data_IF_675644329138
#
_entry.id   IF_675644329138
#
_cell.length_a   1.000
_cell.length_b   1.000
_cell.length_c   1.000
_cell.angle_alpha   90.00
_cell.angle_beta   90.00
_cell.angle_gamma   90.00
#
_symmetry.space_group_name_H-M   'P 1'
#
loop_
_entity.id
_entity.type
_entity.pdbx_description
1 polymer ?
#
# COMPACT_ATOMS: atom_id res chain seq x y z
N UNK A 1 -33.55 74.56 -27.16
CA UNK A 1 -33.73 73.52 -26.99
C UNK A 1 -33.20 72.10 -27.57
N UNK A 2 -33.04 72.85 -29.28
CA UNK A 2 -32.03 71.88 -30.15
C UNK A 2 -30.97 71.41 -29.63
N UNK A 3 -30.11 72.21 -28.94
CA UNK A 3 -28.35 72.24 -28.87
C UNK A 3 -28.35 71.71 -27.71
N UNK A 4 -29.48 71.26 -26.99
CA UNK A 4 -29.20 70.42 -25.85
C UNK A 4 -29.16 69.21 -26.06
N UNK A 5 -30.48 68.60 -26.72
CA UNK A 5 -30.84 67.49 -27.41
C UNK A 5 -29.16 66.82 -28.17
N UNK A 6 -28.93 67.83 -28.63
CA UNK A 6 -27.69 67.16 -29.80
C UNK A 6 -26.21 66.57 -28.98
N UNK A 7 -26.31 67.63 -27.72
CA UNK A 7 -25.26 67.16 -26.90
C UNK A 7 -25.96 66.32 -25.95
N UNK A 8 -26.95 65.17 -25.48
CA UNK A 8 -27.28 64.06 -24.84
C UNK A 8 -26.86 63.08 -25.56
N UNK A 9 -27.63 63.44 -27.33
CA UNK A 9 -27.13 62.17 -27.73
C UNK A 9 -25.88 61.77 -28.52
N UNK A 10 -25.23 62.74 -28.23
CA UNK A 10 -23.17 62.82 -28.51
C UNK A 10 -23.10 61.66 -27.13
N UNK A 11 -23.19 62.07 -25.98
CA UNK A 11 -22.88 61.60 -24.48
C UNK A 11 -23.61 60.08 -24.51
N UNK A 12 -24.69 59.77 -25.03
CA UNK A 12 -25.59 58.48 -24.91
C UNK A 12 -24.68 57.35 -26.05
N UNK A 13 -24.02 58.04 -27.24
CA UNK A 13 -23.41 57.24 -27.97
C UNK A 13 -21.64 57.18 -27.54
N UNK A 14 -21.08 58.14 -26.95
CA UNK A 14 -20.07 57.92 -25.78
C UNK A 14 -19.63 56.66 -25.17
N UNK A 15 -20.87 56.11 -24.26
CA UNK A 15 -21.19 55.28 -23.58
C UNK A 15 -20.96 53.80 -24.24
N UNK A 16 -20.91 53.69 -25.31
CA UNK A 16 -21.33 52.34 -25.91
C UNK A 16 -20.01 51.35 -26.41
N UNK A 17 -19.14 52.13 -25.89
CA UNK A 17 -17.46 51.82 -26.35
C UNK A 17 -16.08 51.20 -25.03
N UNK A 18 -17.10 51.28 -24.06
CA UNK A 18 -15.83 50.62 -23.16
C UNK A 18 -16.23 49.38 -23.30
N UNK A 19 -16.18 48.02 -23.98
CA UNK A 19 -16.35 46.26 -23.96
C UNK A 19 -14.75 46.74 -24.28
N UNK A 20 -14.63 46.37 -22.75
CA UNK A 20 -13.10 45.79 -22.05
C UNK A 20 -12.93 44.38 -22.73
N UNK A 21 -12.54 43.87 -24.06
CA UNK A 21 -11.92 42.66 -24.37
C UNK A 21 -11.37 42.76 -22.97
N UNK A 22 -11.52 41.79 -22.49
CA UNK A 22 -10.47 41.08 -21.45
C UNK A 22 -10.24 39.50 -22.29
N UNK A 23 -9.13 39.47 -22.47
CA UNK A 23 -8.42 38.32 -23.24
C UNK A 23 -8.98 37.42 -21.94
N UNK A 24 -9.21 35.94 -21.92
CA UNK A 24 -9.57 35.05 -21.52
C UNK A 24 -7.46 35.40 -21.04
N UNK A 25 -7.27 34.80 -20.05
CA UNK A 25 -6.06 34.47 -19.40
C UNK A 25 -6.39 33.09 -19.36
N UNK A 26 -5.76 32.79 -20.45
CA UNK A 26 -5.46 31.61 -20.63
C UNK A 26 -4.30 31.15 -19.70
N UNK A 27 -4.61 29.96 -18.89
CA UNK A 27 -3.80 28.89 -17.75
C UNK A 27 -2.55 28.46 -18.69
N UNK A 28 -1.18 29.41 -18.71
CA UNK A 28 -0.09 28.86 -19.80
C UNK A 28 0.23 27.62 -19.89
N UNK A 29 -0.45 26.67 -18.69
CA UNK A 29 -0.26 25.40 -18.52
C UNK A 29 -1.48 24.80 -19.07
N UNK A 30 -2.50 24.94 -19.85
CA UNK A 30 -3.69 24.26 -20.40
C UNK A 30 -3.30 23.47 -21.01
N UNK A 31 -3.71 22.16 -21.10
CA UNK A 31 -4.00 21.30 -21.86
C UNK A 31 -2.58 20.29 -21.13
N UNK A 32 -1.89 20.32 -20.31
CA UNK A 32 -0.73 19.71 -19.84
C UNK A 32 -1.09 19.07 -18.55
N UNK A 33 -0.79 17.51 -18.70
CA UNK A 33 -0.65 16.63 -17.71
C UNK A 33 0.14 17.47 -16.41
N UNK A 34 -0.16 17.34 -14.98
CA UNK A 34 0.56 17.10 -13.84
C UNK A 34 2.19 16.64 -14.02
N UNK A 35 1.90 15.28 -14.22
CA UNK A 35 3.16 14.84 -14.29
C UNK A 35 4.06 15.50 -15.56
N UNK A 36 4.02 15.95 -16.19
CA UNK A 36 4.82 16.78 -17.37
C UNK A 36 4.78 18.36 -16.94
N UNK A 37 4.41 18.86 -16.25
CA UNK A 37 4.67 20.62 -15.33
C UNK A 37 6.09 20.58 -15.28
N UNK A 38 6.55 19.85 -14.92
CA UNK A 38 8.32 19.84 -14.48
C UNK A 38 8.93 20.26 -15.88
N UNK A 39 8.39 19.43 -16.77
CA UNK A 39 9.13 19.08 -17.98
C UNK A 39 9.09 20.61 -18.45
N UNK A 40 7.82 20.80 -18.76
CA UNK A 40 7.80 22.54 -19.19
C UNK A 40 8.29 23.65 -18.53
N UNK A 41 8.17 23.57 -17.11
CA UNK A 41 8.76 24.51 -16.09
C UNK A 41 10.25 24.46 -16.09
N UNK A 42 10.73 23.78 -16.22
CA UNK A 42 12.48 23.49 -16.09
C UNK A 42 13.20 24.60 -16.38
N UNK A 43 13.06 24.83 -18.00
CA UNK A 43 13.96 25.60 -19.01
C UNK A 43 13.07 26.71 -19.82
N UNK A 44 14.04 27.36 -20.42
CA UNK A 44 14.08 28.26 -21.18
C UNK A 44 13.59 27.88 -22.77
N UNK A 45 14.00 26.97 -23.17
CA UNK A 45 14.28 25.91 -24.35
C UNK A 45 13.61 24.62 -24.14
N UNK A 46 12.52 24.22 -24.37
CA UNK A 46 11.84 23.04 -24.08
C UNK A 46 12.40 22.31 -25.35
N UNK A 47 12.49 20.91 -25.17
CA UNK A 47 13.03 20.26 -26.45
C UNK A 47 11.56 19.34 -26.88
N UNK A 48 11.29 18.79 -28.38
CA UNK A 48 9.89 18.10 -28.63
C UNK A 48 10.08 16.85 -28.08
N UNK A 49 9.51 16.52 -27.50
CA UNK A 49 9.26 14.82 -26.69
C UNK A 49 9.86 14.01 -27.90
N UNK A 50 9.36 13.95 -29.00
CA UNK A 50 10.08 12.86 -29.92
C UNK A 50 11.70 13.35 -30.27
N UNK A 51 11.93 14.19 -29.95
CA UNK A 51 13.72 15.11 -30.27
C UNK A 51 13.96 15.56 -31.19
N UNK A 52 12.72 16.02 -32.12
CA UNK A 52 13.04 16.54 -33.28
C UNK A 52 13.74 18.38 -33.18
N UNK A 53 12.93 18.75 -32.47
CA UNK A 53 13.42 20.24 -32.29
C UNK A 53 13.33 21.00 -30.80
N UNK A 54 13.89 21.84 -30.71
CA UNK A 54 13.30 22.91 -29.65
C UNK A 54 12.82 23.82 -29.64
N UNK A 55 11.77 24.66 -28.84
CA UNK A 55 10.30 25.76 -28.47
C UNK A 55 11.07 25.98 -27.60
N UNK A 56 10.79 27.50 -27.68
CA UNK A 56 10.85 28.75 -26.76
C UNK A 56 9.40 28.31 -25.58
N UNK A 57 9.20 29.16 -24.52
CA UNK A 57 8.06 29.12 -23.86
C UNK A 57 7.26 29.91 -24.55
N UNK A 58 7.63 31.29 -25.00
CA UNK A 58 6.31 31.78 -26.43
C UNK A 58 5.82 31.04 -27.16
N UNK A 59 6.37 30.06 -27.57
CA UNK A 59 6.13 29.22 -28.56
C UNK A 59 5.21 28.36 -28.07
N UNK A 60 5.19 27.85 -26.75
CA UNK A 60 3.89 27.06 -25.68
C UNK A 60 2.55 27.69 -26.16
N UNK A 61 1.64 26.78 -26.65
CA UNK A 61 0.30 27.17 -27.39
C UNK A 61 0.21 28.54 -27.61
N UNK A 62 0.87 29.00 -29.00
CA UNK A 62 0.95 29.97 -29.43
C UNK A 62 0.31 29.75 -30.74
N UNK A 63 -0.49 29.00 -31.00
CA UNK A 63 -1.32 28.32 -32.38
C UNK A 63 -0.43 27.76 -33.34
N UNK A 64 0.77 27.37 -33.08
CA UNK A 64 1.61 27.19 -34.45
C UNK A 64 2.58 26.00 -34.06
N UNK A 65 2.23 25.29 -35.03
CA UNK A 65 2.50 23.67 -34.11
C UNK A 65 4.01 23.48 -34.97
N UNK A 66 5.27 23.81 -34.04
CA UNK A 66 6.42 23.69 -34.06
C UNK A 66 7.28 22.31 -33.52
N UNK A 67 6.74 21.44 -32.96
CA UNK A 67 6.66 19.99 -33.02
C UNK A 67 5.41 19.13 -33.38
N UNK A 68 6.70 18.60 -34.11
CA UNK A 68 5.59 17.12 -35.09
C UNK A 68 4.73 16.48 -34.15
N UNK A 69 5.34 15.66 -33.01
CA UNK A 69 4.22 15.50 -32.06
C UNK A 69 3.57 16.10 -30.84
N UNK A 70 3.59 17.31 -31.05
CA UNK A 70 2.45 18.68 -30.25
C UNK A 70 3.19 18.55 -29.20
N UNK A 71 4.09 18.71 -28.72
CA UNK A 71 4.58 19.04 -27.30
C UNK A 71 4.88 20.48 -27.10
N UNK A 72 4.40 21.54 -28.02
CA UNK A 72 4.71 22.62 -28.25
C UNK A 72 3.04 23.08 -28.06
N UNK A 73 1.88 22.45 -28.54
CA UNK A 73 1.00 22.42 -28.35
C UNK A 73 -0.04 21.36 -27.57
N UNK A 74 0.31 21.48 -25.97
CA UNK A 74 -0.47 20.60 -25.81
C UNK A 74 -1.94 21.53 -25.60
N UNK A 75 -2.07 22.64 -25.24
CA UNK A 75 -3.43 23.97 -24.93
C UNK A 75 -4.07 23.64 -26.40
N UNK A 76 -3.70 23.55 -27.47
CA UNK A 76 -4.57 24.62 -28.35
C UNK A 76 -4.99 22.97 -29.65
N UNK A 77 -5.72 23.22 -30.79
CA UNK A 77 -5.70 22.39 -31.53
C UNK A 77 -5.03 22.51 -32.94
N UNK A 78 -3.67 23.28 -32.96
CA UNK A 78 -3.11 23.73 -33.78
C UNK A 78 -1.73 22.41 -34.50
N UNK A 79 -1.67 21.40 -33.38
CA UNK A 79 -0.50 20.13 -33.86
C UNK A 79 -1.39 19.08 -34.29
N UNK A 80 -1.62 18.31 -35.41
CA UNK A 80 -2.51 17.22 -35.71
C UNK A 80 -2.22 15.81 -34.80
N UNK A 81 -0.91 15.70 -34.17
CA UNK A 81 -0.80 14.47 -33.33
C UNK A 81 -0.70 15.16 -31.99
N UNK A 82 -1.38 16.19 -31.70
CA UNK A 82 -1.20 17.09 -30.13
C UNK A 82 -2.57 16.37 -29.32
N UNK A 83 -2.38 16.36 -28.67
CA UNK A 83 -2.75 15.41 -27.22
C UNK A 83 -3.45 16.59 -25.64
N UNK A 84 -4.34 16.62 -25.71
CA UNK A 84 -4.71 17.57 -24.52
C UNK A 84 -5.44 17.35 -22.96
N UNK A 85 -4.73 17.57 -21.98
CA UNK A 85 -5.06 16.84 -20.81
C UNK A 85 -6.46 17.62 -20.18
N UNK A 86 -7.48 16.85 -19.71
CA UNK A 86 -8.34 17.37 -19.09
C UNK A 86 -8.11 17.17 -17.69
N UNK A 87 -8.16 18.02 -17.18
CA UNK A 87 -7.76 17.91 -15.13
C UNK A 87 -8.65 16.89 -14.54
N UNK A 88 -10.14 17.34 -15.18
CA UNK A 88 -11.84 16.77 -14.67
C UNK A 88 -11.55 16.54 -13.03
N UNK A 89 -11.22 17.87 -12.54
CA UNK A 89 -10.91 17.95 -11.06
C UNK A 89 -12.47 17.46 -10.20
N UNK A 90 -11.89 16.11 -9.58
CA UNK A 90 -13.23 15.28 -9.44
C UNK A 90 -13.78 14.36 -9.40
N UNK A 91 -13.12 13.81 -10.85
CA UNK A 91 -13.44 12.50 -11.42
C UNK A 91 -12.01 12.09 -12.42
N UNK A 92 -12.23 11.15 -12.89
CA UNK A 92 -10.95 10.77 -13.72
C UNK A 92 -10.17 11.67 -14.60
N UNK A 93 -9.04 11.79 -14.98
CA UNK A 93 -8.61 12.29 -15.92
C UNK A 93 -9.16 11.90 -17.01
N UNK A 94 -8.94 13.21 -18.23
CA UNK A 94 -9.20 12.69 -20.06
C UNK A 94 -8.16 12.99 -20.25
N UNK A 95 -7.34 12.33 -21.40
CA UNK A 95 -6.60 12.83 -22.80
C UNK A 95 -7.17 12.88 -24.26
N UNK A 96 -8.09 13.90 -24.34
CA UNK A 96 -8.06 13.90 -25.86
C UNK A 96 -6.98 13.93 -26.75
N UNK A 97 -7.52 14.26 -28.43
CA UNK A 97 -7.15 14.32 -29.63
C UNK A 97 -7.38 15.78 -29.41
N UNK A 98 -6.12 17.06 -29.91
CA UNK A 98 -5.89 18.22 -30.46
C UNK A 98 -7.03 18.37 -30.86
N UNK A 99 -7.30 18.14 -32.12
CA UNK A 99 -8.85 18.15 -33.15
C UNK A 99 -9.66 18.26 -31.90
N UNK A 100 -9.91 18.07 -31.12
CA UNK A 100 -11.42 17.92 -30.07
C UNK A 100 -11.43 19.22 -28.93
N UNK A 101 -9.76 20.20 -29.05
CA UNK A 101 -9.91 21.43 -28.57
C UNK A 101 -10.52 22.52 -29.43
N UNK A 102 -11.72 23.39 -28.67
CA UNK A 102 -12.60 24.50 -29.25
C UNK A 102 -13.21 23.46 -30.45
N UNK A 103 -13.96 22.56 -30.30
CA UNK A 103 -14.46 22.18 -31.34
C UNK A 103 -16.09 22.06 -31.56
N UNK A 104 -16.18 22.76 -30.41
CA UNK A 104 -17.79 23.28 -29.94
C UNK A 104 -18.35 22.03 -29.07
N UNK A 105 -17.67 20.85 -28.66
CA UNK A 105 -18.58 19.75 -27.81
C UNK A 105 -17.44 20.09 -26.60
N UNK A 106 -18.24 19.88 -25.58
CA UNK A 106 -17.64 19.72 -24.62
C UNK A 106 -17.49 18.01 -23.98
N UNK A 107 -16.20 17.74 -23.99
CA UNK A 107 -15.41 16.50 -23.98
C UNK A 107 -14.83 16.16 -22.82
N UNK A 108 -14.44 17.49 -22.07
CA UNK A 108 -14.05 17.15 -20.93
C UNK A 108 -15.12 17.78 -19.93
N UNK A 109 -15.28 16.87 -18.48
CA UNK A 109 -16.27 17.38 -17.68
C UNK A 109 -15.97 18.55 -17.07
N UNK A 110 -14.94 18.72 -17.01
CA UNK A 110 -14.88 20.43 -16.32
C UNK A 110 -14.97 21.43 -17.62
N UNK A 111 -14.95 21.19 -18.79
CA UNK A 111 -15.24 21.91 -20.08
C UNK A 111 -14.16 22.47 -20.21
N UNK A 112 -12.79 22.27 -19.74
CA UNK A 112 -11.32 22.97 -19.74
C UNK A 112 -11.17 23.01 -21.92
N UNK A 113 -11.80 22.35 -22.40
CA UNK A 113 -11.51 22.15 -23.52
C UNK A 113 -11.79 22.71 -24.68
N UNK A 114 -13.32 23.43 -24.04
CA UNK A 114 -13.76 24.73 -24.78
C UNK A 114 -13.50 25.75 -24.33
N UNK A 115 -12.11 26.63 -24.21
CA UNK A 115 -11.98 27.74 -23.46
C UNK A 115 -12.55 29.27 -24.68
N UNK A 116 -12.46 28.96 -25.76
CA UNK A 116 -12.41 30.31 -26.79
C UNK A 116 -13.85 30.95 -26.42
N UNK A 117 -14.90 30.54 -25.52
CA UNK A 117 -15.90 31.54 -25.43
C UNK A 117 -17.06 30.90 -26.34
N UNK A 118 -16.91 30.55 -27.61
CA UNK A 118 -18.04 30.18 -28.33
C UNK A 118 -19.08 29.51 -27.66
N UNK A 119 -18.58 28.16 -26.97
CA UNK A 119 -19.16 27.48 -26.44
C UNK A 119 -19.35 27.58 -24.64
N UNK A 120 -20.48 27.67 -23.96
CA UNK A 120 -20.65 27.10 -22.82
C UNK A 120 -20.61 25.94 -21.87
N UNK A 121 -19.22 25.31 -21.63
CA UNK A 121 -19.38 24.07 -21.05
C UNK A 121 -19.57 24.04 -19.00
N UNK A 122 -20.80 23.51 -18.72
CA UNK A 122 -20.59 23.55 -17.49
C UNK A 122 -19.97 22.85 -16.74
N UNK A 123 -19.47 22.33 -15.56
CA UNK A 123 -18.21 21.40 -15.14
C UNK A 123 -19.36 20.69 -14.29
N UNK A 124 -19.15 19.27 -14.99
CA UNK A 124 -19.86 18.23 -14.54
C UNK A 124 -19.45 17.18 -13.65
N UNK A 125 -18.06 17.55 -13.73
CA UNK A 125 -17.16 16.68 -13.09
C UNK A 125 -17.15 16.13 -11.72
N UNK A 126 -17.87 16.77 -10.65
CA UNK A 126 -17.96 16.40 -9.35
C UNK A 126 -19.66 15.17 -9.60
N UNK A 127 -20.38 15.29 -10.32
CA UNK A 127 -21.47 14.21 -10.83
C UNK A 127 -21.33 13.25 -11.33
N UNK A 128 -20.49 13.36 -12.49
CA UNK A 128 -19.64 12.24 -12.88
C UNK A 128 -19.04 11.65 -12.28
N UNK A 129 -17.82 11.96 -11.20
CA UNK A 129 -17.14 10.92 -10.07
C UNK A 129 -17.75 10.81 -8.84
N UNK A 130 -19.14 10.78 -9.08
CA UNK A 130 -19.74 10.64 -7.26
C UNK A 130 -19.95 9.01 -7.26
N UNK A 131 -20.10 8.23 -8.23
CA UNK A 131 -20.37 6.62 -7.95
C UNK A 131 -18.80 6.10 -7.48
N UNK A 132 -17.14 6.64 -8.32
CA UNK A 132 -16.02 6.47 -7.72
C UNK A 132 -15.72 6.68 -6.73
N UNK A 133 -16.12 7.92 -6.01
CA UNK A 133 -15.60 8.53 -4.88
C UNK A 133 -16.36 7.65 -3.74
N UNK A 134 -17.88 7.33 -3.77
CA UNK A 134 -18.63 6.37 -3.37
C UNK A 134 -17.91 5.38 -2.80
N UNK A 135 -17.67 4.56 -4.05
CA UNK A 135 -17.19 3.37 -4.10
C UNK A 135 -15.45 3.44 -2.97
N UNK A 136 -14.84 3.91 -3.30
CA UNK A 136 -13.20 4.75 -2.89
C UNK A 136 -13.29 5.14 -1.17
N UNK A 137 -14.74 6.13 -0.88
CA UNK A 137 -15.04 6.10 0.75
C UNK A 137 -15.26 4.28 1.34
N UNK A 138 -16.01 3.80 0.87
CA UNK A 138 -16.37 2.32 1.35
C UNK A 138 -15.36 1.20 1.42
N UNK A 139 -14.48 1.25 0.42
CA UNK A 139 -12.63 0.74 0.37
C UNK A 139 -12.47 1.18 1.42
N UNK A 140 -11.71 2.50 1.30
CA UNK A 140 -11.40 3.15 2.85
C UNK A 140 -11.80 2.64 4.28
N UNK A 141 -13.01 2.70 4.43
CA UNK A 141 -13.86 2.60 5.16
C UNK A 141 -13.39 1.20 5.68
N UNK A 142 -13.81 0.01 4.80
CA UNK A 142 -13.70 -1.52 5.17
C UNK A 142 -11.99 -1.75 5.44
N UNK A 143 -10.98 -0.72 4.73
CA UNK A 143 -9.46 -1.05 5.16
C UNK A 143 -9.31 -0.75 6.71
N UNK A 144 -9.75 0.18 6.68
CA UNK A 144 -9.80 0.96 7.99
C UNK A 144 -9.88 -0.14 9.33
N UNK A 145 -10.74 -0.53 9.24
CA UNK A 145 -11.85 -1.39 9.91
C UNK A 145 -10.96 -2.68 10.19
N UNK A 146 -10.70 -3.24 9.11
CA UNK A 146 -9.59 -4.38 8.93
C UNK A 146 -8.30 -4.27 9.71
N UNK A 147 -7.52 -2.77 9.27
CA UNK A 147 -6.22 -2.16 10.46
C UNK A 147 -6.60 -2.43 11.89
N UNK A 148 -7.66 -2.25 12.13
CA UNK A 148 -8.30 -2.30 13.51
C UNK A 148 -8.22 -3.23 14.33
N UNK A 149 -8.74 -4.13 13.52
CA UNK A 149 -9.27 -5.61 14.21
C UNK A 149 -8.13 -6.36 13.87
N UNK A 150 -7.02 -5.75 12.70
CA UNK A 150 -5.61 -7.38 13.01
C UNK A 150 -4.74 -6.59 13.79
N UNK A 151 -4.56 -5.07 14.25
CA UNK A 151 -3.84 -4.81 15.24
C UNK A 151 -4.19 -5.40 16.87
N UNK A 152 -5.32 -5.32 16.88
CA UNK A 152 -5.77 -6.25 18.26
C UNK A 152 -6.02 -8.14 18.26
N UNK A 153 -5.99 -8.13 17.21
CA UNK A 153 -5.30 -9.54 16.86
C UNK A 153 -3.91 -9.43 17.06
N UNK A 154 -2.90 -9.10 16.61
CA UNK A 154 -1.56 -8.67 16.65
C UNK A 154 -1.34 -8.76 18.40
N UNK A 155 -1.97 -7.90 18.79
CA UNK A 155 -1.96 -7.57 20.29
C UNK A 155 -2.28 -8.93 21.60
N UNK A 156 -3.13 -9.42 21.34
CA UNK A 156 -3.50 -10.77 21.42
C UNK A 156 -2.89 -11.84 21.51
N UNK A 157 -2.06 -12.34 19.76
CA UNK A 157 -1.20 -12.60 20.15
C UNK A 157 -0.37 -12.63 20.94
N UNK A 158 0.23 -11.68 20.88
CA UNK A 158 1.35 -11.38 21.69
C UNK A 158 1.35 -11.79 23.39
N UNK A 159 0.37 -11.59 23.79
CA UNK A 159 -0.26 -11.89 25.15
C UNK A 159 -0.29 -12.98 25.23
N UNK A 160 -0.56 -14.00 24.19
CA UNK A 160 -0.64 -15.25 24.06
C UNK A 160 0.27 -16.51 24.21
N UNK A 161 1.54 -15.51 23.00
CA UNK A 161 2.80 -16.01 23.21
C UNK A 161 3.84 -16.06 24.44
N UNK A 162 3.57 -14.81 24.82
CA UNK A 162 4.24 -14.83 26.36
C UNK A 162 3.77 -15.60 27.60
N UNK A 163 2.70 -15.80 27.12
CA UNK A 163 1.83 -16.59 28.28
C UNK A 163 2.56 -18.65 27.95
N UNK A 164 2.64 -19.02 26.47
CA UNK A 164 3.00 -20.21 26.31
C UNK A 164 4.41 -19.95 26.42
N UNK A 165 5.48 -19.80 25.91
CA UNK A 165 6.50 -19.02 26.81
C UNK A 165 6.87 -19.78 27.95
N UNK A 166 5.83 -18.99 29.05
CA UNK A 166 6.27 -18.82 30.68
C UNK A 166 6.00 -20.26 31.07
N UNK A 167 4.89 -20.83 30.36
CA UNK A 167 4.22 -22.31 30.86
C UNK A 167 5.09 -22.95 30.18
N UNK A 168 6.10 -23.30 28.83
CA UNK A 168 6.47 -23.95 28.39
C UNK A 168 8.14 -24.07 29.15
N UNK A 169 8.72 -22.66 29.47
CA UNK A 169 10.00 -22.73 30.92
C UNK A 169 9.88 -23.37 31.80
N UNK A 170 8.35 -23.33 32.79
CA UNK A 170 7.96 -23.92 33.47
C UNK A 170 8.21 -25.60 33.59
N UNK A 171 7.28 -26.17 32.41
CA UNK A 171 7.33 -27.21 32.15
C UNK A 171 8.56 -28.12 32.03
N UNK A 172 9.49 -27.48 30.99
CA UNK A 172 10.53 -28.00 30.93
C UNK A 172 11.77 -28.03 32.38
N UNK A 173 11.68 -27.49 33.53
CA UNK A 173 12.05 -27.25 34.92
C UNK A 173 11.54 -28.21 35.42
N UNK A 174 9.93 -28.62 35.48
CA UNK A 174 9.75 -30.18 36.00
C UNK A 174 10.07 -31.07 35.35
N UNK A 175 10.04 -31.05 34.17
CA UNK A 175 10.50 -32.40 33.51
C UNK A 175 12.13 -33.01 33.60
N UNK A 176 12.63 -31.70 33.91
CA UNK A 176 14.33 -31.93 34.52
C UNK A 176 14.52 -32.39 35.71
N UNK A 177 13.79 -32.03 37.15
CA UNK A 177 13.54 -32.14 38.18
C UNK A 177 12.94 -33.91 38.21
N UNK A 178 11.74 -34.35 37.02
CA UNK A 178 11.72 -35.75 37.48
C UNK A 178 12.23 -36.41 37.00
N UNK A 179 13.17 -35.97 35.65
CA UNK A 179 14.26 -36.95 35.08
C UNK A 179 15.17 -37.18 36.19
N UNK A 180 15.65 -36.30 36.65
CA UNK A 180 16.35 -36.53 37.89
C UNK A 180 15.99 -37.55 39.02
N UNK A 181 14.91 -37.48 39.37
CA UNK A 181 13.98 -37.95 40.45
C UNK A 181 14.03 -39.71 40.00
N UNK A 182 13.77 -39.73 38.37
CA UNK A 182 13.67 -41.10 38.24
C UNK A 182 15.09 -41.75 38.27
N UNK A 183 16.12 -40.87 37.92
CA UNK A 183 17.44 -41.58 37.76
C UNK A 183 17.95 -42.19 39.28
N UNK A 184 17.69 -41.41 40.42
CA UNK A 184 17.94 -41.33 41.33
C UNK A 184 16.92 -42.69 42.20
N UNK A 185 15.86 -43.05 41.69
CA UNK A 185 14.99 -44.19 41.87
C UNK A 185 15.16 -45.21 40.97
N UNK A 186 16.26 -45.21 40.18
CA UNK A 186 16.98 -46.31 39.11
C UNK A 186 17.96 -47.00 39.85
N UNK A 187 18.57 -45.50 40.34
CA UNK A 187 19.97 -46.22 41.10
C UNK A 187 19.77 -46.55 42.24
N UNK A 188 18.94 -45.99 42.93
CA UNK A 188 18.71 -46.88 44.58
C UNK A 188 17.81 -48.70 44.43
N UNK A 189 17.13 -48.54 43.37
CA UNK A 189 16.53 -50.02 42.58
C UNK A 189 17.95 -50.93 42.68
N UNK A 190 18.78 -50.31 41.93
CA UNK A 190 19.92 -51.12 41.70
C UNK A 190 20.88 -51.29 42.53
N UNK A 191 20.89 -50.33 44.02
CA UNK A 191 21.73 -51.08 45.17
C UNK A 191 20.91 -51.96 45.78
N UNK A 192 19.52 -52.05 46.24
CA UNK A 192 19.12 -52.76 46.65
C UNK A 192 19.10 -54.19 46.26
N UNK A 193 18.63 -54.23 44.77
CA UNK A 193 19.07 -55.54 44.08
C UNK A 193 20.68 -56.06 44.16
N UNK A 194 21.49 -55.31 44.23
CA UNK A 194 22.94 -56.17 44.30
C UNK A 194 22.96 -56.71 46.03
N UNK A 195 22.25 -56.11 46.83
CA UNK A 195 22.59 -55.86 48.34
C UNK A 195 21.53 -57.79 48.57
N UNK A 196 20.00 -57.54 47.82
CA UNK A 196 19.53 -58.72 47.93
C UNK A 196 20.23 -60.05 47.24
N UNK A 197 20.82 -59.62 46.36
CA UNK A 197 21.39 -60.87 45.32
C UNK A 197 22.82 -61.18 46.32
N UNK A 198 23.71 -60.21 46.80
CA UNK A 198 24.62 -60.69 47.86
C UNK A 198 23.99 -61.56 48.96
N UNK A 199 23.00 -61.08 49.76
CA UNK A 199 22.49 -61.64 50.74
C UNK A 199 22.14 -63.61 50.06
N UNK A 200 21.60 -63.36 48.78
CA UNK A 200 21.38 -64.78 48.61
C UNK A 200 21.93 -65.50 47.88
N UNK A 201 23.18 -64.94 47.68
CA UNK A 201 24.54 -65.84 47.74
C UNK A 201 25.54 -66.39 48.88
N UNK A 202 25.18 -65.24 49.72
CA UNK A 202 25.29 -65.92 51.55
C UNK A 202 24.89 -66.98 52.07
N UNK A 203 23.43 -66.63 52.09
CA UNK A 203 22.77 -67.95 52.49
C UNK A 203 22.35 -69.39 51.91
N UNK A 204 23.26 -69.43 49.80
CA UNK A 204 23.46 -70.22 49.64
C UNK A 204 24.26 -71.01 49.71
N UNK A 205 25.56 -70.41 50.21
CA UNK A 205 26.87 -70.83 50.76
C UNK A 205 26.69 -71.11 52.28
N UNK A 206 25.92 -70.68 52.95
CA UNK A 206 25.79 -70.94 54.70
C UNK A 206 24.87 -72.37 54.29
N UNK A 207 23.81 -72.46 53.55
CA UNK A 207 22.84 -73.89 53.67
C UNK A 207 23.97 -74.75 52.73
N UNK A 208 24.89 -75.02 51.91
CA UNK A 208 25.81 -75.63 51.37
C UNK A 208 26.71 -75.92 52.43
N UNK A 209 27.46 -75.42 53.01
CA UNK A 209 28.20 -75.84 54.35
C UNK A 209 27.72 -76.60 55.58
N UNK A 210 26.62 -76.35 55.52
CA UNK A 210 25.51 -76.79 56.48
C UNK A 210 24.96 -78.36 55.86
N UNK A 211 24.70 -78.35 54.62
CA UNK A 211 24.46 -80.05 54.03
C UNK A 211 25.83 -80.64 54.22
N UNK A 212 27.08 -80.16 53.73
CA UNK A 212 28.08 -80.92 53.96
C UNK A 212 28.57 -80.94 55.43
N UNK A 213 28.18 -80.42 56.03
CA UNK A 213 28.81 -80.46 58.09
C UNK A 213 27.55 -82.06 58.04
N UNK A 214 26.49 -81.75 57.45
CA UNK A 214 25.76 -83.19 57.79
C UNK A 214 25.91 -84.11 57.79
N UNK A 215 26.20 -84.03 56.04
CA UNK A 215 26.93 -85.27 55.11
C UNK A 215 28.20 -85.86 56.02
N UNK A 216 29.17 -85.00 56.70
CA UNK A 216 30.44 -85.09 57.09
C UNK A 216 30.08 -85.85 58.74
N UNK A 217 28.97 -85.41 58.83
CA UNK A 217 28.56 -86.15 60.49
C UNK A 217 27.76 -87.49 60.09
N UNK A 218 27.66 -87.55 59.47
CA UNK A 218 27.10 -89.05 59.67
C UNK A 218 27.52 -90.26 59.93
N UNK A 219 27.68 -90.94 60.72
CA UNK A 219 28.83 -92.15 60.58
C UNK A 219 28.25 -93.42 60.09
N UNK A 220 29.53 -93.51 59.10
CA UNK A 220 29.60 -94.55 58.12
C UNK A 220 28.76 -95.71 58.43
N UNK A 221 27.92 -96.21 58.02
CA UNK A 221 27.53 -97.80 57.48
C UNK A 221 28.19 -98.15 56.67
N UNK A 222 29.51 -99.02 57.62
CA UNK A 222 30.67 -99.74 57.32
C UNK A 222 29.38 -100.91 56.66
N UNK A 223 29.35 -101.16 55.42
CA UNK A 223 29.38 -103.13 55.30
C UNK A 223 29.51 -104.35 55.91
N UNK A 224 28.69 -104.81 55.43
CA UNK A 224 28.94 -106.34 55.58
C UNK A 224 28.45 -106.75 54.26
#
# INVERSE_FOLDING_TARGET
MRVLLSFLLLLVLASSAIRSSSSPVTDPFLGISPQDEKYYKSFSEIKCKDGSKRFTRAQLNDDFCDCADGTDEPGTSACPNGKFHCRNAGHSPLVLFSSRVNDGICDCCDGSDEYDGKVACSNTCWEAGKAARENLKKKIQTYNQGVVIRRKEIEQAKVGLEKDEAELKKLKSEEKILKGLVQQLKDRKEQIEKIEEKERLEKEKEEKERKEAELAAQPGKGGR
#
